data_IF_487374513760
#
_entry.id   IF_487374513760
#
_cell.length_a   1.000
_cell.length_b   1.000
_cell.length_c   1.000
_cell.angle_alpha   90.00
_cell.angle_beta   90.00
_cell.angle_gamma   90.00
#
_symmetry.space_group_name_H-M   'P 1'
#
loop_
_entity.id
_entity.type
_entity.pdbx_description
1 polymer ?
#
# COMPACT_ATOMS: atom_id res chain seq x y z
N UNK A 1 -21.14 13.63 -8.33
CA UNK A 1 -20.08 14.43 -8.97
C UNK A 1 -19.38 13.22 -9.40
N UNK A 2 -18.58 13.12 -10.77
CA UNK A 2 -18.01 12.48 -11.23
C UNK A 2 -16.64 11.49 -10.65
N UNK A 3 -16.42 10.31 -10.64
CA UNK A 3 -15.59 9.38 -10.39
C UNK A 3 -14.14 9.96 -10.98
N UNK A 4 -13.08 9.83 -10.10
CA UNK A 4 -11.73 10.24 -10.35
C UNK A 4 -11.37 9.43 -11.94
N UNK A 5 -12.10 8.43 -12.37
CA UNK A 5 -11.52 7.86 -12.99
C UNK A 5 -12.23 8.60 -14.32
N UNK A 6 -13.52 8.73 -14.44
CA UNK A 6 -14.43 9.44 -15.34
C UNK A 6 -14.11 10.51 -15.60
N UNK A 7 -13.75 11.38 -14.46
CA UNK A 7 -13.05 13.18 -14.14
C UNK A 7 -11.82 12.75 -15.58
N UNK A 8 -11.13 12.08 -15.16
CA UNK A 8 -9.61 12.10 -15.91
C UNK A 8 -10.01 11.48 -17.38
N UNK A 9 -10.91 10.98 -17.71
CA UNK A 9 -11.43 10.59 -19.11
C UNK A 9 -11.63 12.10 -19.66
N UNK A 10 -12.95 12.44 -19.23
CA UNK A 10 -13.26 14.06 -19.43
C UNK A 10 -12.20 15.25 -19.89
N UNK A 11 -11.64 14.86 -18.99
CA UNK A 11 -10.14 15.80 -18.94
C UNK A 11 -9.73 15.30 -20.62
N UNK A 12 -8.25 14.43 -20.41
CA UNK A 12 -8.31 13.71 -22.17
C UNK A 12 -9.30 14.46 -22.97
N UNK A 13 -10.64 13.56 -23.07
CA UNK A 13 -11.22 14.25 -23.99
C UNK A 13 -11.40 15.77 -24.73
N UNK A 14 -11.67 16.41 -23.24
CA UNK A 14 -11.44 17.76 -23.37
C UNK A 14 -10.60 18.30 -24.19
N UNK A 15 -9.24 18.22 -23.46
CA UNK A 15 -7.55 18.40 -23.84
C UNK A 15 -8.14 18.11 -25.49
N UNK A 16 -7.80 16.69 -25.90
CA UNK A 16 -7.96 16.61 -27.42
C UNK A 16 -8.71 16.82 -28.21
N UNK A 17 -9.77 17.66 -27.95
CA UNK A 17 -10.84 18.54 -28.59
C UNK A 17 -9.57 19.59 -29.63
N UNK A 18 -8.95 20.44 -27.99
CA UNK A 18 -8.08 21.15 -28.88
C UNK A 18 -6.53 20.84 -29.78
N UNK A 19 -6.12 19.13 -29.53
CA UNK A 19 -5.17 19.22 -30.62
C UNK A 19 -5.41 19.75 -32.05
N UNK A 20 -4.45 19.89 -32.79
CA UNK A 20 -4.08 20.38 -34.11
C UNK A 20 -4.47 19.06 -34.90
N UNK A 21 -3.48 17.92 -34.60
CA UNK A 21 -3.60 16.55 -35.50
C UNK A 21 -4.40 15.45 -34.71
N UNK A 22 -5.36 15.18 -35.72
CA UNK A 22 -6.70 14.52 -35.50
C UNK A 22 -6.14 13.27 -35.77
N UNK A 23 -5.04 12.87 -36.18
CA UNK A 23 -4.68 11.79 -36.61
C UNK A 23 -5.09 10.51 -35.70
N UNK A 24 -5.42 9.04 -35.56
CA UNK A 24 -6.17 8.11 -34.46
C UNK A 24 -4.42 8.07 -33.56
N UNK A 25 -4.85 8.62 -32.28
CA UNK A 25 -4.13 8.77 -31.44
C UNK A 25 -4.26 7.42 -29.76
N UNK A 26 -3.33 6.79 -29.29
CA UNK A 26 -3.56 6.61 -27.78
C UNK A 26 -2.99 7.55 -26.82
N UNK A 27 -3.55 7.84 -26.23
CA UNK A 27 -3.31 8.54 -25.03
C UNK A 27 -3.61 7.72 -23.39
N UNK A 28 -2.18 7.41 -22.90
CA UNK A 28 -1.66 6.98 -22.16
C UNK A 28 -1.36 8.49 -20.54
N UNK A 29 -2.54 7.81 -19.62
CA UNK A 29 -2.60 8.82 -18.19
C UNK A 29 -2.80 7.92 -17.34
N UNK A 30 -2.29 8.66 -15.73
CA UNK A 30 -2.94 7.93 -14.53
C UNK A 30 -4.29 8.35 -14.25
N UNK A 31 -5.17 7.35 -14.54
CA UNK A 31 -6.86 7.64 -13.98
C UNK A 31 -7.23 7.68 -12.44
N UNK A 32 -6.37 7.48 -11.27
CA UNK A 32 -7.19 7.08 -10.09
C UNK A 32 -6.23 7.44 -8.98
N UNK A 33 -6.39 7.50 -8.03
CA UNK A 33 -5.64 7.56 -7.08
C UNK A 33 -4.03 6.59 -7.06
N UNK A 34 -3.12 7.68 -6.54
CA UNK A 34 -1.60 7.32 -6.37
C UNK A 34 -1.52 5.80 -4.69
N UNK A 35 -1.25 4.85 -5.19
CA UNK A 35 -1.02 4.10 -4.05
C UNK A 35 0.51 3.78 -3.78
N UNK A 36 0.98 4.34 -3.04
CA UNK A 36 2.74 4.38 -2.83
C UNK A 36 3.48 3.12 -2.83
N UNK A 37 4.64 2.57 -3.47
CA UNK A 37 5.11 1.74 -3.18
C UNK A 37 6.19 2.31 -2.13
N UNK A 38 5.34 0.57 -1.27
CA UNK A 38 6.74 0.71 0.13
C UNK A 38 7.38 -0.63 0.28
N UNK A 39 9.13 0.09 0.43
CA UNK A 39 9.70 -1.52 0.70
C UNK A 39 10.27 -1.10 1.67
N UNK A 40 10.46 -2.03 2.82
CA UNK A 40 11.33 -2.58 3.87
C UNK A 40 12.80 -2.85 3.56
N UNK A 41 13.63 -1.92 2.99
CA UNK A 41 15.44 -2.85 3.19
C UNK A 41 15.91 -3.57 3.98
N UNK A 42 15.69 -2.62 5.21
CA UNK A 42 16.38 -3.17 6.89
C UNK A 42 17.77 -2.06 6.43
N UNK A 43 18.23 -1.08 6.09
CA UNK A 43 18.98 0.01 5.76
C UNK A 43 19.04 0.85 6.84
N UNK A 44 17.89 1.03 7.27
CA UNK A 44 17.75 1.74 8.73
C UNK A 44 17.63 1.04 10.08
N UNK A 45 17.95 1.94 11.25
CA UNK A 45 17.90 1.19 12.70
C UNK A 45 16.50 0.66 12.87
N UNK A 46 15.30 1.46 12.54
CA UNK A 46 13.79 1.77 12.83
C UNK A 46 13.38 0.19 11.91
N UNK A 47 13.26 0.13 10.82
CA UNK A 47 12.99 -1.50 10.04
C UNK A 47 13.69 -2.09 10.69
N UNK A 48 14.80 -2.01 10.91
CA UNK A 48 15.83 -3.53 11.56
C UNK A 48 15.82 -3.93 12.98
N UNK A 49 14.55 -2.69 13.35
CA UNK A 49 13.72 -3.33 14.97
C UNK A 49 12.59 -3.33 14.70
N UNK A 50 11.64 -3.17 13.66
CA UNK A 50 10.76 -3.75 13.48
C UNK A 50 10.57 -4.83 12.68
N UNK A 51 11.70 -5.40 11.65
CA UNK A 51 11.50 -6.71 11.19
C UNK A 51 12.36 -7.57 12.02
N UNK A 52 13.20 -7.49 13.25
CA UNK A 52 13.95 -8.42 14.42
C UNK A 52 12.38 -8.71 15.56
N UNK A 53 12.00 -7.86 15.92
CA UNK A 53 10.36 -7.53 16.29
C UNK A 53 9.50 -8.50 15.98
N UNK A 54 9.35 -7.84 14.70
CA UNK A 54 8.13 -9.27 14.15
C UNK A 54 8.89 -10.91 13.98
N UNK A 55 10.42 -11.20 13.23
CA UNK A 55 10.65 -12.09 13.43
C UNK A 55 10.57 -13.11 14.98
N UNK A 56 11.39 -12.58 15.86
CA UNK A 56 11.48 -12.70 17.65
C UNK A 56 9.59 -13.14 17.36
N UNK A 57 8.32 -12.25 17.13
CA UNK A 57 7.48 -12.61 17.52
C UNK A 57 6.34 -13.93 16.72
N UNK A 58 6.84 -13.95 15.26
CA UNK A 58 6.74 -15.45 14.68
C UNK A 58 7.50 -16.36 15.38
N UNK A 59 8.75 -16.08 15.63
CA UNK A 59 9.30 -17.62 16.64
C UNK A 59 8.41 -18.16 17.74
N UNK A 60 8.11 -17.22 18.15
CA UNK A 60 6.95 -17.47 19.50
C UNK A 60 5.68 -18.23 19.35
N UNK A 61 5.19 -17.48 18.37
CA UNK A 61 3.92 -17.90 18.01
C UNK A 61 3.62 -19.39 17.08
N UNK A 62 5.39 -19.46 16.47
CA UNK A 62 5.60 -21.02 15.65
C UNK A 62 5.08 -22.00 16.30
N UNK A 63 5.66 -22.16 17.60
CA UNK A 63 5.78 -23.47 18.77
C UNK A 63 4.17 -23.72 18.89
N UNK A 64 3.44 -22.76 18.81
CA UNK A 64 1.78 -23.31 18.89
C UNK A 64 1.16 -23.58 17.55
N UNK A 65 1.57 -22.85 16.64
CA UNK A 65 0.76 -22.41 15.43
C UNK A 65 0.61 -24.18 14.29
N UNK A 66 -0.39 -24.79 13.70
CA UNK A 66 0.12 -26.13 13.29
C UNK A 66 0.66 -25.69 11.52
N UNK A 67 0.77 -24.86 11.42
CA UNK A 67 1.34 -24.32 9.96
C UNK A 67 2.21 -23.72 9.97
N UNK A 68 3.52 -23.75 9.00
CA UNK A 68 4.50 -22.60 8.80
C UNK A 68 3.71 -21.23 8.68
N UNK A 69 4.52 -20.01 9.45
CA UNK A 69 3.95 -18.72 8.96
C UNK A 69 5.26 -18.35 8.57
N UNK A 70 4.96 -17.90 7.42
CA UNK A 70 6.05 -16.74 6.28
C UNK A 70 5.96 -15.65 6.24
N UNK A 71 7.34 -14.68 6.16
CA UNK A 71 7.56 -13.67 6.03
C UNK A 71 7.42 -12.91 4.54
N UNK A 72 6.14 -12.70 4.22
CA UNK A 72 6.53 -12.14 2.61
C UNK A 72 7.52 -10.55 2.39
N UNK A 73 7.97 -10.52 1.60
CA UNK A 73 8.55 -9.32 1.30
C UNK A 73 7.71 -8.47 0.08
N UNK A 74 6.85 -9.01 -0.45
CA UNK A 74 5.72 -8.44 -1.45
C UNK A 74 4.18 -8.61 -0.79
N UNK A 75 3.52 -7.66 -1.18
CA UNK A 75 1.88 -7.84 -1.09
C UNK A 75 1.35 -7.16 -2.07
N UNK A 76 0.88 -8.38 -3.00
CA UNK A 76 0.40 -8.48 -4.28
C UNK A 76 -1.13 -7.35 -4.20
N UNK A 77 -1.71 -6.52 -2.69
CA UNK A 77 -3.03 -6.14 -2.83
C UNK A 77 -2.87 -4.82 -2.93
N UNK A 78 -3.86 -4.23 -2.86
CA UNK A 78 -4.08 -2.25 -2.00
C UNK A 78 -4.36 -2.81 -0.61
N UNK A 79 -2.85 -1.86 -0.38
CA UNK A 79 -3.45 -1.39 1.68
C UNK A 79 -2.98 0.14 1.76
N UNK A 80 -3.60 0.33 3.02
CA UNK A 80 -3.85 2.02 3.24
C UNK A 80 -2.09 2.10 4.00
N UNK A 81 -1.40 1.04 4.36
CA UNK A 81 0.15 1.27 4.38
C UNK A 81 0.51 1.72 3.24
N UNK A 82 0.27 1.89 1.85
CA UNK A 82 0.68 2.77 0.77
C UNK A 82 0.34 4.18 1.38
N UNK A 83 -0.05 4.51 2.36
CA UNK A 83 -0.40 6.24 2.61
C UNK A 83 0.77 6.50 3.99
N UNK A 84 1.42 5.54 4.57
CA UNK A 84 1.99 5.45 5.58
C UNK A 84 3.99 5.96 5.71
N UNK A 85 4.17 5.93 4.20
CA UNK A 85 5.09 5.93 4.03
C UNK A 85 5.54 6.28 2.46
N UNK A 86 6.55 6.68 2.00
CA UNK A 86 7.04 7.34 0.76
C UNK A 86 8.01 6.57 0.71
N UNK A 87 8.60 5.40 -0.47
CA UNK A 87 9.80 5.30 -0.96
C UNK A 87 10.33 5.23 -2.22
N UNK A 88 8.59 6.60 -2.94
CA UNK A 88 9.69 6.97 -4.80
C UNK A 88 10.01 8.62 -4.08
N UNK A 89 10.89 8.93 -4.88
CA UNK A 89 11.48 10.17 -4.60
C UNK A 89 10.37 11.24 -4.99
N UNK A 90 10.92 12.36 -4.74
CA UNK A 90 9.85 14.00 -5.15
C UNK A 90 9.77 13.79 -6.85
N UNK A 91 10.78 13.21 -7.24
CA UNK A 91 10.79 13.67 -8.82
C UNK A 91 10.16 12.64 -9.28
N UNK A 92 9.81 11.28 -8.98
CA UNK A 92 8.90 10.28 -9.51
C UNK A 92 7.89 10.92 -9.13
N UNK A 93 7.33 11.10 -7.93
CA UNK A 93 6.01 11.71 -7.03
C UNK A 93 5.84 12.77 -8.44
N UNK A 94 6.46 13.81 -9.07
CA UNK A 94 6.49 14.92 -9.84
C UNK A 94 5.83 14.53 -11.41
N UNK A 95 6.67 13.33 -11.85
CA UNK A 95 6.09 12.67 -13.02
C UNK A 95 4.62 12.28 -13.24
N UNK A 96 4.13 11.61 -12.20
CA UNK A 96 2.85 10.87 -11.39
C UNK A 96 2.05 12.35 -11.85
N UNK A 97 1.96 13.63 -11.09
CA UNK A 97 1.48 14.27 -11.17
C UNK A 97 0.90 14.91 -12.28
N UNK A 98 1.79 14.95 -12.77
CA UNK A 98 2.33 15.63 -14.47
C UNK A 98 1.38 14.75 -15.46
N UNK A 99 1.23 13.38 -15.40
CA UNK A 99 0.50 12.45 -16.18
C UNK A 99 -0.71 11.93 -15.69
N UNK A 100 -1.62 13.06 -14.68
CA UNK A 100 -2.40 12.17 -13.74
C UNK A 100 -3.43 13.91 -13.90
N UNK A 101 -4.51 13.28 -14.78
CA UNK A 101 -5.50 14.77 -14.69
C UNK A 101 -6.36 15.59 -13.83
N UNK A 102 -6.44 14.29 -12.50
CA UNK A 102 -7.47 14.51 -11.79
C UNK A 102 -6.38 15.02 -10.45
N UNK A 103 -4.73 15.43 -10.66
CA UNK A 103 -3.94 15.57 -9.39
C UNK A 103 -3.93 17.40 -9.31
N UNK A 104 -4.60 17.38 -7.91
CA UNK A 104 -4.92 19.10 -7.41
C UNK A 104 -5.90 19.25 -7.51
N UNK A 105 -6.62 18.98 -8.41
CA UNK A 105 -7.98 19.76 -8.77
C UNK A 105 -9.18 18.92 -8.03
N UNK A 106 -9.04 17.66 -8.25
CA UNK A 106 -10.17 16.55 -7.31
C UNK A 106 -9.32 15.76 -6.54
N UNK A 107 -8.23 15.15 -7.04
CA UNK A 107 -7.28 14.48 -5.86
C UNK A 107 -6.28 15.33 -5.56
N UNK A 108 -6.45 15.32 -3.97
CA UNK A 108 -5.19 16.08 -3.09
C UNK A 108 -4.34 14.84 -2.79
N UNK A 109 -3.50 14.97 -3.02
CA UNK A 109 -2.34 14.35 -2.24
C UNK A 109 -1.59 15.15 -1.32
N UNK A 110 -1.42 14.85 -0.53
CA UNK A 110 -0.48 16.01 0.48
C UNK A 110 0.70 14.89 1.56
N UNK A 111 1.55 15.40 -0.29
CA UNK A 111 2.73 14.85 0.00
C UNK A 111 3.85 15.10 1.64
N UNK A 112 3.71 16.70 1.79
CA UNK A 112 4.45 16.96 3.22
C UNK A 112 3.77 15.88 4.12
N UNK A 113 2.41 15.95 4.58
CA UNK A 113 2.00 14.86 5.42
C UNK A 113 2.25 13.57 5.92
N UNK A 114 2.34 13.25 4.44
CA UNK A 114 2.95 11.70 4.34
C UNK A 114 4.84 12.00 4.83
N UNK A 115 5.55 11.95 4.46
CA UNK A 115 7.01 12.47 4.74
C UNK A 115 7.50 13.05 5.92
N UNK A 116 5.87 13.87 7.02
CA UNK A 116 6.06 13.57 8.06
C UNK A 116 5.94 12.54 9.25
N UNK A 117 4.91 11.67 8.26
CA UNK A 117 5.40 10.15 9.26
C UNK A 117 5.90 9.46 8.88
N UNK A 118 6.28 8.94 7.86
CA UNK A 118 7.43 8.45 7.17
C UNK A 118 7.87 7.44 7.96
N UNK A 119 6.97 6.70 8.52
CA UNK A 119 7.12 5.02 9.92
C UNK A 119 7.72 3.61 8.59
N UNK A 120 8.27 2.82 9.56
CA UNK A 120 8.73 1.77 8.96
C UNK A 120 7.14 0.91 9.27
N UNK A 121 6.97 -0.10 8.14
CA UNK A 121 5.39 -0.51 8.09
C UNK A 121 5.33 -2.30 8.06
N UNK A 122 4.60 -2.82 8.41
CA UNK A 122 4.81 -4.06 8.07
C UNK A 122 3.07 -4.67 8.25
N UNK A 123 2.76 -5.44 7.38
CA UNK A 123 0.87 -6.14 7.04
C UNK A 123 1.09 -7.39 8.08
N UNK A 124 0.02 -7.32 8.77
CA UNK A 124 0.49 -8.64 9.85
C UNK A 124 -1.44 -9.00 9.99
N UNK A 125 -1.68 -9.98 8.75
CA UNK A 125 -2.49 -10.58 8.22
C UNK A 125 -3.02 -11.90 8.26
N UNK A 126 -3.99 -12.02 8.46
CA UNK A 126 -4.96 -13.66 8.06
C UNK A 126 -4.73 -14.46 7.05
N UNK A 127 -4.86 -15.51 7.40
CA UNK A 127 -5.29 -16.48 6.16
C UNK A 127 -6.76 -16.99 5.95
N UNK A 128 -6.70 -16.74 4.76
CA UNK A 128 -7.94 -16.74 4.29
C UNK A 128 -8.45 -16.84 2.58
N UNK A 129 -9.44 -16.95 2.31
CA UNK A 129 -9.96 -17.45 0.53
C UNK A 129 -11.19 -16.50 0.44
N UNK A 130 -11.47 -16.11 -0.80
CA UNK A 130 -12.60 -15.11 -1.26
C UNK A 130 -12.50 -13.98 -0.66
N UNK A 131 -11.66 -13.04 -0.26
CA UNK A 131 -11.51 -11.81 0.45
C UNK A 131 -12.49 -10.90 -0.46
N UNK A 132 -13.47 -10.58 -0.34
CA UNK A 132 -14.66 -9.28 -1.16
C UNK A 132 -15.52 -10.45 -1.95
N UNK A 133 -15.60 -11.90 -1.67
CA UNK A 133 -16.77 -12.62 -2.43
C UNK A 133 -17.84 -13.57 -1.06
N UNK A 134 -18.89 -13.51 -1.66
CA UNK A 134 -19.83 -14.06 -0.97
C UNK A 134 -19.71 -15.03 -0.24
N UNK A 135 -18.13 -16.20 -0.32
CA UNK A 135 -17.51 -17.24 -0.01
C UNK A 135 -16.45 -16.60 0.56
N UNK A 136 -16.38 -15.25 1.30
CA UNK A 136 -15.18 -15.04 2.04
C UNK A 136 -15.45 -15.79 3.20
N UNK A 137 -13.92 -16.44 3.60
CA UNK A 137 -13.33 -17.24 5.24
C UNK A 137 -12.12 -17.30 5.32
N UNK A 138 -11.55 -17.21 6.59
CA UNK A 138 -10.48 -17.17 7.43
C UNK A 138 -10.36 -18.48 7.82
N UNK A 139 -9.45 -18.69 8.18
CA UNK A 139 -8.58 -19.80 8.94
C UNK A 139 -8.89 -19.49 10.75
N UNK A 140 -9.69 -19.77 11.16
CA UNK A 140 -10.10 -19.06 12.36
C UNK A 140 -8.83 -19.50 13.51
N UNK A 141 -8.36 -20.49 13.75
CA UNK A 141 -7.10 -20.94 14.88
C UNK A 141 -5.66 -19.59 14.35
N UNK A 142 -5.71 -19.57 13.07
CA UNK A 142 -4.90 -18.38 12.52
C UNK A 142 -4.79 -16.81 12.91
N UNK A 143 -6.25 -16.65 12.21
CA UNK A 143 -7.02 -15.44 12.56
C UNK A 143 -6.98 -14.90 13.86
N UNK A 144 -7.67 -15.68 14.77
CA UNK A 144 -8.32 -14.86 16.05
C UNK A 144 -7.52 -15.82 17.31
N UNK A 145 -5.89 -16.47 16.83
CA UNK A 145 -5.01 -16.84 17.93
C UNK A 145 -3.81 -16.20 17.84
N UNK A 146 -3.34 -16.54 16.42
CA UNK A 146 -1.69 -17.04 15.75
C UNK A 146 -1.83 -15.23 15.63
N UNK A 147 -2.13 -14.65 14.46
CA UNK A 147 -2.24 -12.96 14.17
C UNK A 147 -2.54 -12.03 15.47
N UNK A 148 -3.28 -12.12 16.63
CA UNK A 148 -3.37 -10.93 17.25
C UNK A 148 -1.91 -11.33 18.68
N UNK A 149 -1.79 -12.49 19.01
CA UNK A 149 -0.40 -12.99 19.25
C UNK A 149 1.22 -12.16 18.23
N UNK A 150 0.87 -12.50 17.26
CA UNK A 150 1.69 -12.17 16.79
C UNK A 150 2.12 -10.30 16.53
N UNK A 151 0.72 -9.76 16.24
CA UNK A 151 0.38 -7.99 16.87
C UNK A 151 1.10 -7.73 18.44
N UNK A 152 0.56 -8.60 18.94
CA UNK A 152 0.95 -8.21 20.27
C UNK A 152 2.64 -8.31 20.84
N UNK A 153 2.90 -9.48 20.68
CA UNK A 153 4.37 -9.58 20.72
C UNK A 153 5.28 -8.45 20.11
N UNK A 154 5.08 -8.61 19.13
CA UNK A 154 5.86 -7.30 17.95
C UNK A 154 5.90 -6.17 18.24
N UNK A 155 4.86 -5.13 19.31
CA UNK A 155 4.51 -4.32 19.38
C UNK A 155 5.03 -3.91 20.84
N UNK A 156 5.26 -5.34 21.73
CA UNK A 156 6.21 -5.78 23.44
C UNK A 156 7.18 -5.43 22.85
N UNK A 157 7.93 -6.39 21.92
CA UNK A 157 9.37 -6.48 21.23
C UNK A 157 9.75 -4.83 21.47
N UNK A 158 9.34 -3.90 20.78
CA UNK A 158 9.37 -2.34 20.08
C UNK A 158 9.53 -1.82 21.32
N UNK A 159 8.45 -1.65 22.46
CA UNK A 159 8.17 -0.79 23.93
C UNK A 159 9.53 -1.22 24.75
N UNK A 160 10.12 -2.54 24.73
CA UNK A 160 10.93 -2.76 25.97
C UNK A 160 9.82 -3.87 26.86
#
# INVERSE_FOLDING_TARGET
SLDLREFSVKIVEEAWKWSIDKSPAIIIYFSSTYNARIEMTGETELERNLMDSVTKSIDLVQNYSDEPIVTKMFYPYISDISFMSLSDSPKDILYLEKNMPAWGSKYVYDMEAVMEVDVPVVNIGTYGKDGHKMTERVHMKHTFEIVPNITYNSIKNLLG
#
